data_IF_286977425534
#
_entry.id   IF_286977425534
#
_cell.length_a   1.000
_cell.length_b   1.000
_cell.length_c   1.000
_cell.angle_alpha   90.00
_cell.angle_beta   90.00
_cell.angle_gamma   90.00
#
_symmetry.space_group_name_H-M   'P 1'
#
loop_
_entity.id
_entity.type
_entity.pdbx_description
1 polymer ?
#
# COMPACT_ATOMS: atom_id res chain seq x y z
N UNK A 1 14.53 -69.18 -4.85
CA UNK A 1 14.32 -67.16 -5.42
C UNK A 1 14.11 -67.18 -3.77
N UNK A 2 14.74 -66.11 -3.12
CA UNK A 2 14.99 -65.62 -1.91
C UNK A 2 13.93 -64.45 -1.53
N UNK A 3 12.43 -64.94 -1.11
CA UNK A 3 11.84 -63.72 -0.08
C UNK A 3 12.39 -62.16 0.21
N UNK A 4 13.66 -62.40 0.49
CA UNK A 4 13.95 -60.78 0.63
C UNK A 4 15.14 -60.41 -0.18
N UNK A 5 15.08 -60.61 -1.50
CA UNK A 5 15.78 -60.23 -3.06
C UNK A 5 13.86 -59.10 -3.04
N UNK A 6 13.26 -60.09 -3.33
CA UNK A 6 11.60 -59.41 -3.26
C UNK A 6 11.25 -57.86 -2.66
N UNK A 7 11.77 -58.21 -1.12
CA UNK A 7 11.18 -57.10 -0.75
C UNK A 7 12.34 -55.87 -0.51
N UNK A 8 13.69 -55.94 -0.73
CA UNK A 8 14.53 -55.40 -0.89
C UNK A 8 14.25 -54.27 -2.50
N UNK A 9 13.67 -54.94 -3.35
CA UNK A 9 13.26 -54.41 -4.71
C UNK A 9 12.24 -53.72 -4.46
N UNK A 10 10.90 -54.01 -4.20
CA UNK A 10 9.50 -53.33 -3.48
C UNK A 10 10.16 -52.26 -2.65
N UNK A 11 11.15 -52.50 -1.99
CA UNK A 11 11.31 -51.14 -0.45
C UNK A 11 12.30 -49.88 -1.56
N UNK A 12 12.74 -50.67 -2.52
CA UNK A 12 13.82 -49.62 -3.32
C UNK A 12 13.14 -48.75 -4.12
N UNK A 13 11.80 -49.36 -4.88
CA UNK A 13 10.78 -48.97 -5.59
C UNK A 13 10.12 -47.95 -5.00
N UNK A 14 9.62 -47.96 -3.57
CA UNK A 14 8.25 -47.40 -3.26
C UNK A 14 9.60 -45.84 -1.87
N UNK A 15 10.76 -46.19 -2.00
CA UNK A 15 11.74 -44.86 -1.52
C UNK A 15 11.83 -43.95 -3.22
N UNK A 16 12.60 -44.94 -4.11
CA UNK A 16 12.70 -44.23 -5.41
C UNK A 16 11.55 -43.21 -5.75
N UNK A 17 10.34 -44.05 -5.67
CA UNK A 17 8.86 -43.92 -6.18
C UNK A 17 8.77 -41.97 -5.11
N UNK A 18 8.46 -42.27 -4.21
CA UNK A 18 8.21 -41.42 -2.99
C UNK A 18 9.39 -39.56 -3.18
N UNK A 19 10.64 -40.54 -3.92
CA UNK A 19 11.70 -39.19 -3.66
C UNK A 19 11.69 -38.80 -4.99
N UNK A 20 11.57 -39.34 -6.31
CA UNK A 20 10.99 -38.90 -7.36
C UNK A 20 9.51 -37.81 -7.57
N UNK A 21 8.56 -38.35 -6.72
CA UNK A 21 6.98 -37.39 -7.02
C UNK A 21 7.34 -36.34 -5.44
N UNK A 22 8.33 -36.25 -4.70
CA UNK A 22 8.68 -34.88 -4.02
C UNK A 22 9.46 -34.51 -4.73
N UNK A 23 10.78 -34.72 -5.97
CA UNK A 23 11.81 -33.79 -6.44
C UNK A 23 10.63 -33.35 -7.46
N UNK A 24 9.57 -33.74 -8.13
CA UNK A 24 8.73 -33.54 -9.46
C UNK A 24 7.95 -32.16 -8.65
N UNK A 25 7.32 -32.58 -7.31
CA UNK A 25 6.70 -31.59 -7.06
C UNK A 25 7.13 -30.38 -6.16
N UNK A 26 8.49 -30.41 -5.95
CA UNK A 26 9.56 -29.55 -5.52
C UNK A 26 9.67 -28.10 -7.27
N UNK A 27 10.07 -29.17 -8.50
CA UNK A 27 10.39 -28.18 -9.44
C UNK A 27 8.91 -27.57 -9.50
N UNK A 28 8.05 -28.39 -9.58
CA UNK A 28 6.75 -27.75 -10.14
C UNK A 28 6.08 -26.52 -9.42
N UNK A 29 6.89 -26.43 -7.97
CA UNK A 29 6.67 -25.71 -7.13
C UNK A 29 7.33 -24.05 -7.14
N UNK A 30 8.61 -24.74 -8.15
CA UNK A 30 9.40 -23.23 -8.05
C UNK A 30 9.32 -23.58 -9.62
N UNK A 31 8.60 -24.06 -10.74
CA UNK A 31 8.09 -23.44 -11.74
C UNK A 31 7.03 -21.91 -11.77
N UNK A 32 5.90 -22.44 -10.61
CA UNK A 32 4.52 -21.95 -10.31
C UNK A 32 4.89 -20.71 -9.96
N UNK A 33 6.35 -20.64 -8.88
CA UNK A 33 7.25 -19.35 -8.43
C UNK A 33 7.35 -18.45 -9.64
N UNK A 34 8.03 -18.27 -10.63
CA UNK A 34 8.67 -18.08 -11.52
C UNK A 34 7.39 -18.11 -13.10
N UNK A 35 6.50 -18.74 -12.93
CA UNK A 35 5.61 -18.98 -14.47
C UNK A 35 4.99 -17.02 -14.80
N UNK A 36 5.15 -16.73 -15.79
CA UNK A 36 4.42 -15.89 -16.21
C UNK A 36 2.94 -16.34 -16.68
N UNK A 37 2.13 -15.09 -16.29
CA UNK A 37 0.78 -15.42 -16.78
C UNK A 37 0.65 -15.75 -18.16
N UNK A 38 1.36 -15.52 -18.99
CA UNK A 38 0.80 -16.72 -20.36
C UNK A 38 0.99 -17.62 -19.98
N UNK A 39 2.30 -18.50 -19.50
CA UNK A 39 2.86 -19.63 -19.40
C UNK A 39 1.64 -20.03 -18.38
N UNK A 40 0.85 -19.88 -17.65
CA UNK A 40 0.01 -20.32 -16.90
C UNK A 40 -1.40 -20.03 -17.97
N UNK A 41 -1.92 -19.13 -17.89
CA UNK A 41 -3.30 -19.04 -19.11
C UNK A 41 -3.01 -19.90 -20.22
N UNK A 42 -1.62 -20.76 -20.92
CA UNK A 42 -1.62 -21.51 -21.76
C UNK A 42 -1.49 -23.50 -20.76
N UNK A 43 -0.80 -23.28 -19.94
CA UNK A 43 -0.88 -25.04 -18.80
C UNK A 43 -2.03 -24.74 -18.12
N UNK A 44 -3.10 -23.74 -17.34
CA UNK A 44 -4.05 -24.48 -17.14
C UNK A 44 -5.57 -25.12 -17.60
N UNK A 45 -5.56 -25.02 -18.45
CA UNK A 45 -6.84 -25.51 -19.70
C UNK A 45 -6.30 -27.14 -20.26
N UNK A 46 -5.14 -27.20 -20.11
CA UNK A 46 -4.80 -28.81 -20.23
C UNK A 46 -4.46 -29.62 -18.94
N UNK A 47 -4.41 -28.99 -17.71
CA UNK A 47 -4.19 -28.87 -16.74
C UNK A 47 -4.80 -28.99 -15.31
N UNK A 48 -6.51 -29.07 -16.07
CA UNK A 48 -7.52 -28.73 -15.06
C UNK A 48 -7.38 -29.24 -13.60
N UNK A 49 -7.10 -30.21 -13.18
CA UNK A 49 -6.69 -30.67 -11.73
C UNK A 49 -5.43 -29.90 -11.31
N UNK A 50 -4.71 -29.24 -12.12
CA UNK A 50 -3.77 -28.20 -11.33
C UNK A 50 -4.26 -27.86 -10.24
N UNK A 51 -4.88 -27.94 -9.01
CA UNK A 51 -5.76 -26.41 -7.79
C UNK A 51 -4.48 -25.47 -8.09
N UNK A 52 -3.39 -25.53 -7.50
CA UNK A 52 -2.06 -24.84 -7.13
C UNK A 52 -1.93 -23.98 -8.76
N UNK A 53 -2.23 -24.07 -9.71
CA UNK A 53 -1.45 -23.83 -11.01
C UNK A 53 -2.54 -22.83 -11.21
N UNK A 54 -3.92 -23.27 -11.14
CA UNK A 54 -5.06 -22.33 -11.13
C UNK A 54 -5.12 -20.91 -10.16
N UNK A 55 -4.89 -21.33 -8.74
CA UNK A 55 -5.03 -20.52 -7.80
C UNK A 55 -4.23 -19.53 -8.38
N UNK A 56 -2.58 -19.77 -8.66
CA UNK A 56 -1.75 -18.69 -8.72
C UNK A 56 -1.72 -18.05 -10.42
N UNK A 57 -2.77 -18.67 -11.40
CA UNK A 57 -3.01 -17.66 -12.58
C UNK A 57 -4.11 -17.08 -11.68
N UNK A 58 -5.10 -17.08 -11.09
CA UNK A 58 -6.26 -16.62 -10.71
C UNK A 58 -5.79 -15.23 -9.94
N UNK A 59 -4.71 -15.49 -8.73
CA UNK A 59 -3.92 -14.99 -8.34
C UNK A 59 -3.90 -13.42 -9.06
N UNK A 60 -2.92 -13.66 -10.28
CA UNK A 60 -2.19 -12.83 -11.12
C UNK A 60 -3.23 -11.80 -12.04
N UNK A 61 -4.04 -12.78 -12.36
CA UNK A 61 -5.94 -12.36 -12.96
C UNK A 61 -6.35 -10.98 -12.18
N UNK A 62 -6.29 -11.55 -10.88
CA UNK A 62 -7.32 -10.17 -10.09
C UNK A 62 -5.69 -9.21 -9.53
N UNK A 63 -4.46 -9.25 -9.32
CA UNK A 63 -3.67 -7.96 -9.57
C UNK A 63 -3.64 -7.45 -10.86
N UNK A 64 -4.08 -8.09 -11.93
CA UNK A 64 -4.07 -7.33 -13.09
C UNK A 64 -5.46 -6.63 -13.25
N UNK A 65 -6.32 -6.88 -12.20
CA UNK A 65 -7.72 -6.41 -12.19
C UNK A 65 -8.67 -6.90 -13.58
N UNK A 66 -8.37 -8.06 -13.64
CA UNK A 66 -9.00 -8.96 -14.76
C UNK A 66 -10.62 -9.85 -13.75
N UNK A 67 -11.30 -9.63 -14.51
CA UNK A 67 -12.73 -10.32 -13.73
C UNK A 67 -12.46 -12.06 -13.51
N UNK A 68 -11.99 -12.45 -14.18
CA UNK A 68 -12.13 -13.65 -14.36
C UNK A 68 -11.20 -14.56 -13.24
N UNK A 69 -10.55 -13.58 -12.84
CA UNK A 69 -8.94 -14.00 -11.42
C UNK A 69 -10.50 -14.46 -10.47
N UNK A 70 -11.33 -13.34 -9.94
CA UNK A 70 -12.23 -13.76 -8.38
C UNK A 70 -13.12 -14.84 -9.57
N UNK A 71 -13.58 -15.16 -10.49
CA UNK A 71 -14.55 -15.91 -10.52
C UNK A 71 -13.68 -17.55 -10.90
N UNK A 72 -12.96 -17.71 -10.88
CA UNK A 72 -11.83 -18.74 -10.91
C UNK A 72 -11.38 -19.05 -9.39
N UNK A 73 -11.12 -17.97 -8.91
CA UNK A 73 -11.13 -18.33 -7.07
C UNK A 73 -12.48 -18.57 -6.50
N UNK A 74 -13.49 -18.37 -6.75
CA UNK A 74 -15.07 -18.70 -6.38
C UNK A 74 -14.99 -19.85 -6.72
N UNK A 75 -14.81 -20.78 -7.89
CA UNK A 75 -14.97 -22.06 -8.35
C UNK A 75 -13.68 -22.95 -7.84
N UNK A 76 -12.86 -22.52 -7.46
CA UNK A 76 -12.17 -23.39 -6.63
C UNK A 76 -12.35 -23.35 -5.32
N UNK A 77 -12.76 -22.14 -5.05
CA UNK A 77 -13.50 -22.13 -3.29
C UNK A 77 -14.55 -23.10 -3.19
N UNK A 78 -15.33 -23.12 -4.00
CA UNK A 78 -16.78 -23.54 -4.06
C UNK A 78 -16.39 -24.94 -4.50
N UNK A 79 -15.65 -25.71 -5.02
CA UNK A 79 -15.33 -27.19 -5.08
C UNK A 79 -15.09 -27.58 -3.73
N UNK A 80 -15.46 -29.06 -3.89
CA UNK A 80 -15.07 -30.04 -2.35
C UNK A 80 -13.28 -29.91 -1.86
N UNK A 81 -13.02 -28.88 -1.94
CA UNK A 81 -11.36 -28.99 -1.35
C UNK A 81 -11.79 -28.33 -0.20
N UNK A 82 -11.05 -28.53 1.05
CA UNK A 82 -11.05 -28.47 2.06
C UNK A 82 -9.48 -27.20 2.25
N UNK A 83 -9.17 -26.67 1.00
CA UNK A 83 -7.94 -26.22 1.25
C UNK A 83 -7.78 -24.90 1.46
N UNK A 84 -7.12 -24.37 2.61
CA UNK A 84 -7.03 -23.40 3.14
C UNK A 84 -6.76 -21.94 2.04
N UNK A 85 -5.44 -22.60 2.02
CA UNK A 85 -4.72 -21.51 0.87
C UNK A 85 -5.76 -21.14 -0.43
N UNK A 86 -6.62 -21.66 -1.00
CA UNK A 86 -7.61 -21.48 -1.61
C UNK A 86 -8.86 -20.48 -1.55
N UNK A 87 -9.11 -20.67 0.19
CA UNK A 87 -10.40 -19.57 0.67
C UNK A 87 -9.76 -18.52 0.78
N UNK A 88 -7.96 -18.34 1.75
CA UNK A 88 -7.64 -17.37 1.94
C UNK A 88 -7.53 -16.59 0.31
N UNK A 89 -6.98 -17.51 -0.44
CA UNK A 89 -6.94 -16.37 -1.78
C UNK A 89 -8.06 -15.57 -2.33
N UNK A 90 -9.12 -16.65 -2.04
CA UNK A 90 -10.65 -15.78 -2.93
C UNK A 90 -10.76 -14.81 -1.91
N UNK A 91 -10.96 -15.01 -0.75
CA UNK A 91 -11.58 -13.98 0.44
C UNK A 91 -10.47 -12.74 0.08
N UNK A 92 -9.22 -13.06 0.08
CA UNK A 92 -8.03 -12.19 0.06
C UNK A 92 -8.68 -11.12 -1.33
N UNK A 93 -8.72 -11.65 -2.02
CA UNK A 93 -9.28 -11.35 -3.40
C UNK A 93 -11.24 -10.47 -3.70
N UNK A 94 -11.46 -10.55 -2.79
CA UNK A 94 -12.85 -10.16 -2.42
C UNK A 94 -12.92 -8.58 -1.83
N UNK A 95 -13.35 -7.26 -3.02
CA UNK A 95 -13.15 -6.18 -2.72
C UNK A 95 -14.24 -5.79 -1.75
N UNK A 96 -15.51 -6.02 -1.64
CA UNK A 96 -16.70 -6.15 -0.69
C UNK A 96 -15.94 -6.93 1.13
N UNK A 97 -15.68 -5.91 1.76
CA UNK A 97 -15.15 -6.78 2.48
C UNK A 97 -16.81 -7.28 3.49
N UNK A 98 -17.58 -6.94 3.99
CA UNK A 98 -18.79 -8.03 4.04
C UNK A 98 -18.85 -8.97 3.52
N UNK A 99 -19.15 -8.93 2.18
CA UNK A 99 -18.86 -10.41 1.49
C UNK A 99 -17.83 -11.20 2.18
N UNK A 100 -16.44 -10.98 1.84
CA UNK A 100 -15.72 -11.26 2.14
C UNK A 100 -15.80 -11.80 4.26
N UNK A 101 -16.32 -11.32 5.32
CA UNK A 101 -16.44 -11.97 6.44
C UNK A 101 -17.85 -12.87 6.23
N UNK A 102 -18.82 -12.91 5.07
CA UNK A 102 -19.46 -13.97 5.05
C UNK A 102 -18.89 -15.39 4.63
N UNK A 103 -18.03 -15.11 3.98
CA UNK A 103 -17.24 -16.39 3.31
C UNK A 103 -16.47 -16.86 4.28
N UNK A 104 -15.53 -16.30 4.98
CA UNK A 104 -14.95 -16.57 6.18
C UNK A 104 -16.08 -17.33 7.16
N UNK A 105 -16.78 -16.96 8.16
CA UNK A 105 -17.80 -17.25 8.44
C UNK A 105 -18.31 -18.98 7.81
N UNK A 106 -18.12 -19.13 6.77
CA UNK A 106 -18.55 -20.46 6.02
C UNK A 106 -16.92 -21.33 6.11
N UNK A 107 -16.35 -20.85 6.00
CA UNK A 107 -14.78 -21.46 6.42
C UNK A 107 -14.37 -22.05 7.61
N UNK A 108 -14.69 -21.09 8.33
CA UNK A 108 -14.72 -21.27 10.32
C UNK A 108 -15.09 -22.49 10.49
N UNK A 109 -16.34 -22.53 9.74
CA UNK A 109 -17.01 -24.07 9.95
C UNK A 109 -16.62 -25.74 10.25
N UNK A 110 -15.16 -25.10 9.07
CA UNK A 110 -14.70 -26.41 8.47
C UNK A 110 -13.17 -26.38 9.44
N UNK A 111 -12.93 -24.91 9.36
CA UNK A 111 -11.48 -24.60 9.82
C UNK A 111 -11.45 -23.63 10.97
N UNK A 112 -12.02 -24.32 12.20
CA UNK A 112 -12.25 -22.92 12.90
C UNK A 112 -11.01 -22.19 13.51
N UNK A 113 -9.75 -23.32 13.54
CA UNK A 113 -8.22 -22.70 14.34
C UNK A 113 -7.80 -22.13 13.38
N UNK A 114 -7.95 -22.33 12.18
CA UNK A 114 -7.14 -21.58 11.35
C UNK A 114 -6.49 -20.30 11.67
N UNK A 115 -5.53 -19.79 11.95
CA UNK A 115 -4.50 -18.77 12.30
C UNK A 115 -4.90 -18.00 10.98
N UNK A 116 -4.31 -18.26 9.91
CA UNK A 116 -4.38 -17.62 7.99
C UNK A 116 -5.32 -17.17 7.76
N UNK A 117 -6.55 -17.48 8.17
CA UNK A 117 -7.88 -17.21 7.76
C UNK A 117 -8.73 -16.39 9.00
N UNK A 118 -7.98 -16.50 10.18
CA UNK A 118 -8.66 -15.88 11.18
C UNK A 118 -7.39 -14.24 10.94
N UNK A 119 -6.45 -14.51 10.69
CA UNK A 119 -5.55 -13.46 10.09
C UNK A 119 -6.36 -12.41 9.00
N UNK A 120 -6.90 -13.06 8.50
CA UNK A 120 -7.99 -12.28 7.25
C UNK A 120 -8.85 -11.76 8.00
N UNK A 121 -9.51 -12.38 8.68
CA UNK A 121 -10.49 -11.71 9.74
C UNK A 121 -11.06 -10.43 10.53
N UNK A 122 -9.24 -10.46 10.76
CA UNK A 122 -8.87 -9.63 11.71
C UNK A 122 -8.77 -7.90 10.53
N UNK A 123 -7.80 -8.48 9.49
CA UNK A 123 -8.00 -7.44 8.12
C UNK A 123 -8.99 -6.93 8.07
N UNK A 124 -10.20 -7.51 7.65
CA UNK A 124 -11.31 -7.42 7.16
C UNK A 124 -12.32 -6.50 8.31
N UNK A 125 -11.95 -6.88 9.72
CA UNK A 125 -12.96 -5.96 10.42
C UNK A 125 -12.11 -4.72 10.46
N UNK A 126 -10.27 -4.24 10.01
CA UNK A 126 -10.07 -3.18 10.02
C UNK A 126 -10.46 -2.29 8.88
N UNK A 127 -10.96 -2.69 7.73
CA UNK A 127 -11.49 -2.75 6.73
C UNK A 127 -13.46 -1.88 7.09
N UNK A 128 -13.91 -2.67 7.53
CA UNK A 128 -15.34 -2.60 8.23
C UNK A 128 -15.09 -1.53 9.18
N UNK A 129 -13.98 -0.57 9.83
CA UNK A 129 -13.62 0.49 10.72
C UNK A 129 -14.12 -0.17 12.21
N UNK A 130 -13.54 -1.84 12.20
CA UNK A 130 -13.70 -1.77 13.54
C UNK A 130 -12.36 -2.21 14.01
N UNK A 131 -11.23 -1.46 14.60
CA UNK A 131 -10.13 -1.62 14.54
C UNK A 131 -9.77 -2.17 16.39
N UNK A 132 -10.49 -2.32 16.97
CA UNK A 132 -10.90 -2.57 18.22
C UNK A 132 -10.75 -4.20 18.18
N UNK A 133 -11.64 -4.50 17.64
CA UNK A 133 -11.93 -5.70 17.17
C UNK A 133 -10.89 -6.64 16.53
N UNK A 134 -10.27 -6.27 15.62
CA UNK A 134 -8.77 -6.28 15.02
C UNK A 134 -8.13 -6.31 15.67
N UNK A 135 -7.69 -5.96 16.44
CA UNK A 135 -7.09 -5.67 17.98
C UNK A 135 -6.92 -7.01 18.90
N UNK A 136 -8.10 -6.73 19.18
CA UNK A 136 -8.46 -7.96 20.08
C UNK A 136 -8.35 -9.25 19.62
N UNK A 137 -8.55 -9.94 18.06
CA UNK A 137 -8.43 -10.96 17.69
C UNK A 137 -7.03 -11.27 17.29
N UNK A 138 -5.99 -10.52 16.92
CA UNK A 138 -5.19 -10.37 16.73
C UNK A 138 -3.82 -10.52 18.20
N UNK A 139 -4.22 -10.22 19.27
CA UNK A 139 -3.77 -10.12 20.02
C UNK A 139 -3.90 -12.10 20.75
N UNK A 140 -5.32 -12.61 20.68
CA UNK A 140 -5.61 -13.81 20.85
C UNK A 140 -4.74 -14.80 19.86
N UNK A 141 -4.58 -14.34 18.46
CA UNK A 141 -3.65 -15.21 17.39
C UNK A 141 -1.83 -14.92 18.25
N UNK A 142 -1.45 -14.16 18.31
CA UNK A 142 -0.57 -13.88 18.86
C UNK A 142 0.02 -14.78 20.40
N UNK A 143 -1.23 -14.92 21.03
CA UNK A 143 -0.87 -15.92 22.29
C UNK A 143 -1.19 -17.48 21.59
N UNK A 144 -1.89 -17.94 20.32
CA UNK A 144 -2.06 -19.02 20.37
C UNK A 144 -0.65 -19.53 19.51
N UNK A 145 -0.47 -19.09 18.47
CA UNK A 145 0.42 -19.34 17.18
C UNK A 145 1.76 -17.84 17.52
N UNK A 146 2.00 -17.49 18.06
CA UNK A 146 3.14 -16.44 18.53
C UNK A 146 3.04 -15.41 17.68
N UNK A 147 3.81 -14.21 17.23
CA UNK A 147 4.52 -13.53 16.37
C UNK A 147 4.56 -13.81 14.87
N UNK A 148 3.50 -13.33 13.36
CA UNK A 148 4.07 -13.00 12.47
C UNK A 148 3.61 -11.87 11.66
N UNK A 149 4.39 -12.16 10.84
CA UNK A 149 4.76 -10.22 10.05
C UNK A 149 3.33 -9.93 9.67
N UNK A 150 2.32 -10.99 9.07
CA UNK A 150 0.98 -10.49 8.67
C UNK A 150 0.18 -10.42 9.76
N UNK A 151 0.02 -10.86 10.89
CA UNK A 151 -0.65 -10.37 12.26
C UNK A 151 -0.45 -8.83 12.71
N UNK A 152 1.14 -8.95 12.60
CA UNK A 152 1.77 -6.90 13.38
C UNK A 152 1.40 -6.55 11.59
N UNK A 153 1.16 -6.95 10.87
CA UNK A 153 0.76 -5.67 9.50
C UNK A 153 -0.49 -5.41 10.07
N UNK A 154 -1.84 -6.33 10.15
CA UNK A 154 -2.92 -5.54 10.62
C UNK A 154 -3.00 -5.25 11.96
N UNK A 155 -1.99 -5.39 13.11
CA UNK A 155 -2.51 -4.70 13.76
C UNK A 155 -2.07 -3.28 13.72
N UNK A 156 -0.87 -3.25 12.82
CA UNK A 156 -0.48 -1.39 12.32
C UNK A 156 -1.85 -1.02 11.73
N UNK A 157 -2.18 -1.83 10.59
CA UNK A 157 -3.53 -0.83 10.05
C UNK A 157 -4.52 -0.80 10.79
N UNK A 158 -4.45 -1.48 11.83
CA UNK A 158 -5.89 -0.65 12.97
C UNK A 158 -5.26 0.10 14.15
N UNK A 159 -4.37 0.04 14.25
CA UNK A 159 -3.37 1.12 14.92
C UNK A 159 -3.56 2.42 14.12
N UNK A 160 -3.12 2.86 12.58
CA UNK A 160 -3.19 3.77 11.91
C UNK A 160 -4.69 4.33 11.78
N UNK A 161 -5.62 3.03 11.95
CA UNK A 161 -7.53 3.92 11.81
C UNK A 161 -7.92 4.63 12.94
N UNK A 162 -6.64 4.04 14.23
CA UNK A 162 -7.04 4.79 15.38
C UNK A 162 -6.18 5.84 15.82
N UNK A 163 -5.20 6.68 14.61
CA UNK A 163 -4.26 7.51 14.74
C UNK A 163 -3.16 7.20 15.52
N UNK A 164 -3.29 6.04 15.92
CA UNK A 164 -1.78 5.70 17.03
C UNK A 164 -0.77 5.44 16.43
N UNK A 165 -0.13 6.29 15.64
CA UNK A 165 0.92 6.21 14.49
C UNK A 165 1.98 5.43 14.54
N UNK A 166 2.65 5.78 16.69
CA UNK A 166 3.65 5.27 17.08
C UNK A 166 3.60 3.76 16.93
N UNK A 167 2.48 2.92 17.52
CA UNK A 167 2.15 1.47 17.23
C UNK A 167 1.97 1.22 16.51
N UNK A 168 1.35 1.92 15.24
CA UNK A 168 1.57 1.39 13.89
C UNK A 168 3.22 1.04 13.25
N UNK A 169 3.89 2.50 13.91
CA UNK A 169 5.50 1.78 13.48
C UNK A 169 5.97 0.87 14.00
N UNK A 170 6.04 0.78 15.54
CA UNK A 170 6.53 -0.51 16.20
C UNK A 170 6.27 -1.56 15.38
N UNK A 171 5.10 -1.88 15.16
CA UNK A 171 4.36 -3.21 14.64
C UNK A 171 4.85 -3.61 13.27
N UNK A 172 4.91 -2.64 12.61
CA UNK A 172 5.66 -2.84 11.32
C UNK A 172 6.86 -2.74 11.28
N UNK A 173 7.73 -2.52 12.20
CA UNK A 173 9.17 -2.66 12.51
C UNK A 173 9.49 -3.91 13.02
N UNK A 174 8.44 -4.78 13.89
CA UNK A 174 8.47 -5.58 14.39
C UNK A 174 8.00 -6.84 13.35
N UNK A 175 7.26 -6.57 12.27
CA UNK A 175 6.53 -7.17 11.33
C UNK A 175 8.09 -7.23 10.07
N UNK A 176 9.25 -6.77 9.94
CA UNK A 176 9.94 -5.98 8.67
C UNK A 176 11.35 -7.33 9.32
N UNK A 177 11.26 -7.06 10.74
CA UNK A 177 12.16 -8.20 11.69
C UNK A 177 11.92 -9.39 11.55
N UNK A 178 10.80 -10.27 11.28
CA UNK A 178 10.23 -11.03 10.58
C UNK A 178 10.57 -11.75 9.83
N UNK A 179 10.04 -11.09 8.94
CA UNK A 179 9.65 -11.02 7.11
C UNK A 179 10.53 -9.29 6.46
N UNK A 180 11.55 -9.11 6.12
CA UNK A 180 11.98 -8.18 5.23
C UNK A 180 11.29 -8.45 3.71
N UNK A 181 9.95 -7.68 3.73
CA UNK A 181 9.58 -7.28 2.01
C UNK A 181 8.95 -5.70 2.04
N UNK A 182 9.38 -5.88 0.71
CA UNK A 182 8.91 -4.04 0.29
C UNK A 182 8.45 -3.69 0.70
N UNK A 183 6.55 -4.55 0.70
CA UNK A 183 5.70 -3.59 1.42
C UNK A 183 5.31 -3.33 2.25
N UNK A 184 6.18 -4.00 3.63
CA UNK A 184 5.91 -3.62 5.02
C UNK A 184 6.98 -2.43 4.80
N UNK A 185 7.91 -2.44 4.27
CA UNK A 185 9.10 -1.30 4.40
C UNK A 185 8.07 0.14 3.86
N UNK A 186 7.37 -0.29 2.75
CA UNK A 186 6.48 0.94 2.35
C UNK A 186 5.47 2.41 2.91
N UNK A 187 4.47 0.76 3.61
CA UNK A 187 3.69 0.67 4.70
C UNK A 187 4.14 1.67 6.07
N UNK A 188 5.73 1.28 6.39
CA UNK A 188 6.32 1.93 7.45
C UNK A 188 6.35 3.14 7.15
N UNK A 189 7.33 3.48 6.07
CA UNK A 189 7.36 4.87 5.18
C UNK A 189 6.40 5.75 5.31
N UNK A 190 4.97 5.04 5.24
CA UNK A 190 3.73 5.99 5.17
C UNK A 190 3.57 6.43 7.01
N UNK A 191 4.02 5.40 7.97
CA UNK A 191 3.57 5.97 9.11
C UNK A 191 4.84 7.05 9.57
N UNK A 192 6.02 7.15 9.00
CA UNK A 192 7.49 7.80 9.38
C UNK A 192 7.03 9.26 8.55
N UNK A 193 6.32 9.26 7.38
CA UNK A 193 6.25 10.91 7.27
C UNK A 193 5.60 11.80 7.65
N UNK A 194 4.45 11.35 8.16
CA UNK A 194 3.40 12.38 9.20
C UNK A 194 4.40 12.80 10.51
N UNK A 195 5.24 11.75 10.70
CA UNK A 195 6.19 11.79 12.23
C UNK A 195 7.22 12.73 11.57
N UNK A 196 7.61 13.19 10.75
CA UNK A 196 8.78 13.77 10.14
C UNK A 196 9.89 13.08 10.54
N UNK A 197 9.93 11.73 10.36
CA UNK A 197 11.16 10.67 10.67
C UNK A 197 11.87 10.72 9.68
N UNK A 198 12.48 11.71 9.13
CA UNK A 198 13.04 12.00 7.31
C UNK A 198 14.40 10.56 7.28
N UNK A 199 15.00 10.50 7.96
CA UNK A 199 16.60 9.65 8.64
C UNK A 199 15.92 8.43 8.07
N UNK A 200 15.19 7.86 8.61
CA UNK A 200 14.44 6.50 9.43
C UNK A 200 13.79 6.29 8.39
N UNK A 201 12.80 7.17 7.54
CA UNK A 201 11.98 6.78 6.41
C UNK A 201 13.14 6.64 5.17
N UNK A 202 14.13 7.32 5.39
CA UNK A 202 15.05 7.18 3.94
C UNK A 202 16.43 5.75 4.36
N UNK A 203 16.56 4.85 5.53
CA UNK A 203 16.93 3.77 6.15
C UNK A 203 15.69 2.51 5.93
N UNK A 204 14.96 3.03 5.50
CA UNK A 204 14.00 1.99 5.38
C UNK A 204 13.53 1.57 3.95
N UNK A 205 13.39 3.08 3.20
CA UNK A 205 13.08 3.07 1.31
C UNK A 205 14.21 2.62 0.32
N UNK A 206 16.06 2.84 1.22
CA UNK A 206 16.76 2.37 0.30
C UNK A 206 17.34 1.16 0.37
N UNK A 207 17.21 0.07 1.41
CA UNK A 207 17.36 -1.30 0.87
C UNK A 207 16.05 -1.73 -0.18
N UNK A 208 14.96 -0.79 -0.98
CA UNK A 208 14.37 -1.51 -2.08
C UNK A 208 14.27 -1.20 -2.93
N UNK A 209 15.16 0.02 -2.96
CA UNK A 209 15.69 0.77 -4.19
C UNK A 209 17.31 -0.01 -4.80
N UNK A 210 18.03 -0.30 -3.74
CA UNK A 210 19.59 -0.92 -4.06
C UNK A 210 19.57 -2.52 -4.37
N UNK A 211 18.58 -3.19 -3.65
CA UNK A 211 18.14 -4.95 -4.03
C UNK A 211 17.41 -4.29 -5.77
N UNK A 212 17.40 -3.47 -6.14
CA UNK A 212 16.85 -3.37 -7.99
C UNK A 212 15.68 -4.03 -8.32
N UNK A 213 16.21 -4.63 -9.51
CA UNK A 213 14.53 -5.27 -9.87
C UNK A 213 14.69 -6.47 -9.92
N UNK A 214 15.61 -7.02 -8.97
CA UNK A 214 15.92 -8.30 -8.42
C UNK A 214 14.85 -9.36 -7.47
N UNK A 215 13.01 -9.04 -8.16
CA UNK A 215 11.70 -9.67 -7.75
C UNK A 215 11.08 -8.16 -6.81
N UNK A 216 11.26 -7.23 -7.15
CA UNK A 216 10.73 -6.42 -6.70
C UNK A 216 9.93 -5.52 -7.29
N UNK A 217 8.27 -5.73 -7.35
CA UNK A 217 7.11 -5.00 -8.19
C UNK A 217 7.28 -3.41 -8.42
N UNK A 218 8.12 -3.22 -9.87
CA UNK A 218 8.42 -1.59 -10.14
C UNK A 218 7.16 -0.76 -9.64
N UNK A 219 6.25 -0.98 -9.00
CA UNK A 219 5.47 -0.11 -8.11
C UNK A 219 6.09 0.10 -6.69
N UNK A 220 6.82 -0.40 -6.11
CA UNK A 220 7.32 -0.58 -4.87
C UNK A 220 8.95 -0.06 -5.23
N UNK A 221 9.23 0.10 -6.40
CA UNK A 221 10.73 0.67 -6.56
C UNK A 221 10.48 2.18 -6.51
N UNK A 222 9.09 2.58 -7.37
CA UNK A 222 9.06 3.86 -7.65
C UNK A 222 8.48 4.53 -6.71
N UNK A 223 7.69 3.91 -5.90
CA UNK A 223 7.16 4.82 -4.27
C UNK A 223 8.00 4.64 -3.35
N UNK A 224 9.28 3.56 -2.92
CA UNK A 224 10.38 3.76 -2.45
C UNK A 224 11.31 5.06 -2.70
N UNK A 225 11.35 5.39 -4.22
CA UNK A 225 12.49 6.57 -4.60
C UNK A 225 11.31 7.47 -4.17
N UNK A 226 10.14 7.82 -4.33
CA UNK A 226 9.32 9.25 -4.11
C UNK A 226 9.64 9.46 -2.77
N UNK A 227 9.30 8.09 -1.91
CA UNK A 227 9.92 8.66 0.00
C UNK A 227 10.96 9.06 -0.32
N UNK A 228 12.13 8.10 -0.58
CA UNK A 228 13.38 9.04 -0.66
C UNK A 228 13.86 10.27 -1.29
N UNK A 229 12.72 10.58 -2.44
CA UNK A 229 13.15 12.02 -2.56
C UNK A 229 12.31 13.28 -1.71
N UNK A 230 10.98 12.58 -0.84
CA UNK A 230 10.59 13.62 -0.07
C UNK A 230 11.60 13.66 1.17
N UNK A 231 12.30 12.65 1.43
CA UNK A 231 13.26 12.49 2.51
C UNK A 231 14.43 13.37 2.73
N UNK A 232 15.13 13.20 1.36
CA UNK A 232 16.13 14.32 0.46
C UNK A 232 15.75 15.52 0.82
N UNK A 233 14.69 16.09 0.29
CA UNK A 233 14.16 17.48 0.87
C UNK A 233 13.73 18.08 1.61
N UNK A 234 13.71 17.11 3.15
CA UNK A 234 13.52 17.20 4.54
C UNK A 234 14.61 18.11 5.70
N UNK A 235 15.65 16.83 4.96
CA UNK A 235 17.04 16.44 5.95
C UNK A 235 18.01 17.28 4.88
N UNK A 236 17.45 18.35 4.23
CA UNK A 236 18.71 19.46 3.77
C UNK A 236 20.13 18.89 2.92
N UNK A 237 19.78 18.58 2.26
CA UNK A 237 20.83 17.38 1.45
C UNK A 237 21.77 18.69 0.42
N UNK A 238 22.75 17.91 0.57
CA UNK A 238 23.74 18.87 -0.47
C UNK A 238 23.12 18.97 -1.79
N UNK A 239 23.64 20.16 -2.35
CA UNK A 239 23.22 20.62 -4.45
C UNK A 239 23.41 19.20 -5.09
N UNK A 240 24.70 18.60 -4.85
CA UNK A 240 24.77 17.31 -5.97
C UNK A 240 23.26 16.27 -5.61
N UNK A 241 22.86 16.62 -4.31
CA UNK A 241 22.08 15.12 -4.16
C UNK A 241 20.81 15.84 -4.68
N UNK A 242 20.20 16.88 -4.60
CA UNK A 242 19.12 17.48 -5.00
C UNK A 242 19.17 17.51 -6.57
N UNK A 243 20.24 17.25 -7.13
CA UNK A 243 20.46 17.42 -8.39
C UNK A 243 20.16 15.85 -9.06
N UNK A 244 20.46 14.44 -8.22
CA UNK A 244 20.16 13.46 -8.49
C UNK A 244 18.50 12.89 -8.53
N UNK A 245 18.16 13.88 -7.05
CA UNK A 245 16.73 13.66 -7.07
C UNK A 245 15.93 14.14 -7.82
N UNK A 246 16.08 15.47 -8.68
CA UNK A 246 15.65 15.98 -9.49
C UNK A 246 15.38 14.69 -10.77
N UNK A 247 16.20 14.18 -11.38
CA UNK A 247 16.79 13.28 -12.45
C UNK A 247 15.95 12.08 -11.77
N UNK A 248 16.04 11.70 -10.73
CA UNK A 248 15.20 10.89 -10.40
C UNK A 248 13.50 11.04 -10.28
N UNK A 249 13.10 12.35 -9.97
CA UNK A 249 11.66 13.00 -9.88
C UNK A 249 11.47 13.02 -11.65
N UNK A 250 11.99 13.36 -12.28
CA UNK A 250 11.85 13.70 -13.71
C UNK A 250 11.16 12.40 -14.02
N UNK A 251 12.08 10.99 -13.66
CA UNK A 251 11.74 9.38 -13.90
C UNK A 251 10.50 9.29 -13.77
N UNK A 252 10.20 9.93 -12.09
CA UNK A 252 8.92 9.12 -10.86
C UNK A 252 7.52 9.93 -11.99
N UNK A 253 7.82 10.92 -12.40
CA UNK A 253 6.82 11.77 -13.47
C UNK A 253 6.39 11.23 -14.17
N UNK A 254 6.60 10.29 -15.07
CA UNK A 254 6.60 9.33 -16.22
C UNK A 254 6.15 8.00 -15.82
N UNK A 255 5.77 8.01 -14.49
CA UNK A 255 5.82 6.43 -13.88
C UNK A 255 4.32 7.09 -12.98
N UNK A 256 3.84 7.92 -12.88
CA UNK A 256 2.38 8.26 -11.74
C UNK A 256 1.91 7.06 -11.89
N UNK A 257 1.19 6.28 -12.84
CA UNK A 257 0.67 5.38 -13.05
C UNK A 257 0.89 3.98 -11.78
N UNK A 258 2.14 3.73 -11.23
CA UNK A 258 1.94 3.02 -10.59
C UNK A 258 2.21 3.68 -9.07
N UNK A 259 1.65 4.77 -8.72
CA UNK A 259 1.33 5.38 -7.38
C UNK A 259 0.08 5.33 -7.11
N UNK A 260 -0.47 4.92 -6.07
CA UNK A 260 -1.72 5.78 -5.70
C UNK A 260 -2.53 6.97 -5.56
N UNK A 261 -3.68 6.95 -6.40
CA UNK A 261 -4.50 7.92 -6.59
C UNK A 261 -3.75 9.09 -5.92
N UNK A 262 -4.01 8.96 -4.70
CA UNK A 262 -3.72 10.39 -3.45
C UNK A 262 -2.11 10.45 -3.48
N UNK A 263 -1.37 9.44 -4.26
CA UNK A 263 0.51 9.92 -4.12
C UNK A 263 0.62 10.99 -5.49
N UNK A 264 -0.05 10.12 -6.45
CA UNK A 264 0.05 11.03 -8.35
C UNK A 264 0.35 12.36 -8.09
N UNK A 265 0.43 13.31 -7.02
CA UNK A 265 0.42 14.72 -7.32
C UNK A 265 2.11 14.84 -6.75
N UNK A 266 2.57 14.17 -5.60
CA UNK A 266 3.75 14.31 -5.20
C UNK A 266 4.93 13.61 -5.88
N UNK A 267 4.98 13.50 -6.82
CA UNK A 267 6.48 13.89 -7.97
C UNK A 267 6.15 15.15 -8.06
N UNK A 268 5.32 15.89 -8.60
CA UNK A 268 5.26 17.40 -9.28
C UNK A 268 5.11 18.22 -7.98
N UNK A 269 4.68 17.58 -7.03
CA UNK A 269 5.57 18.46 -6.03
C UNK A 269 6.73 18.74 -5.64
N UNK A 270 7.65 17.72 -5.43
CA UNK A 270 8.97 17.34 -5.17
C UNK A 270 9.41 17.98 -6.15
N UNK A 271 9.42 18.01 -7.34
CA UNK A 271 10.28 17.74 -8.41
C UNK A 271 10.35 19.66 -8.79
N UNK A 272 8.96 20.42 -8.34
CA UNK A 272 8.54 21.79 -8.04
C UNK A 272 9.41 22.26 -6.96
N UNK A 273 10.12 22.05 -6.04
CA UNK A 273 10.71 22.12 -4.52
C UNK A 273 12.24 21.89 -5.40
N UNK A 274 12.56 20.85 -5.71
CA UNK A 274 13.18 21.01 -6.39
C UNK A 274 14.28 21.78 -7.20
N UNK A 275 13.36 22.24 -8.20
CA UNK A 275 13.08 23.35 -9.36
C UNK A 275 13.73 24.64 -8.73
N UNK A 276 12.48 25.31 -7.51
CA UNK A 276 12.77 26.31 -7.15
C UNK A 276 14.15 26.18 -6.10
N UNK A 277 14.95 25.45 -5.46
CA UNK A 277 16.01 25.12 -5.18
C UNK A 277 16.99 25.35 -5.79
N UNK A 278 17.41 24.96 -6.81
CA UNK A 278 17.75 25.11 -7.94
C UNK A 278 17.49 26.71 -9.10
N UNK A 279 17.25 27.25 -8.76
CA UNK A 279 16.86 28.26 -9.14
C UNK A 279 16.06 28.58 -10.87
N UNK A 280 15.45 27.31 -10.77
CA UNK A 280 14.90 27.35 -12.04
C UNK A 280 12.92 27.61 -12.29
N UNK A 281 13.28 28.78 -11.89
CA UNK A 281 11.32 29.55 -11.06
C UNK A 281 10.68 28.84 -12.61
N UNK A 282 10.78 29.27 -13.72
CA UNK A 282 9.14 28.93 -14.70
C UNK A 282 9.42 27.13 -14.85
N UNK A 283 10.34 26.49 -14.62
CA UNK A 283 9.66 25.05 -14.78
C UNK A 283 9.06 24.62 -13.25
N UNK A 284 9.71 25.11 -11.99
CA UNK A 284 9.15 24.96 -10.63
C UNK A 284 7.37 25.47 -10.76
N UNK A 285 7.33 26.85 -11.34
CA UNK A 285 6.13 27.48 -11.18
C UNK A 285 4.85 26.17 -11.88
N UNK A 286 5.05 25.70 -12.93
CA UNK A 286 5.04 24.98 -13.89
C UNK A 286 4.64 23.76 -13.24
N UNK A 287 5.02 22.43 -12.44
CA UNK A 287 5.04 21.82 -11.87
C UNK A 287 4.11 21.77 -10.49
N UNK A 288 4.59 22.96 -9.86
CA UNK A 288 4.07 23.39 -8.83
C UNK A 288 2.21 23.33 -9.16
N UNK A 289 2.09 24.32 -10.23
CA UNK A 289 0.96 24.33 -10.55
C UNK A 289 0.31 23.05 -10.94
N UNK A 290 0.75 21.95 -11.35
CA UNK A 290 0.21 20.79 -11.87
C UNK A 290 0.05 20.04 -10.56
N UNK A 291 0.67 19.94 -9.76
CA UNK A 291 0.62 19.32 -8.12
C UNK A 291 -0.77 19.88 -7.50
N UNK A 292 -0.86 21.51 -7.60
CA UNK A 292 -2.18 22.33 -6.94
C UNK A 292 -3.27 22.00 -7.68
N UNK A 293 -3.26 21.84 -8.80
CA UNK A 293 -4.47 21.10 -9.78
C UNK A 293 -5.18 19.77 -9.58
N UNK A 294 -4.36 18.89 -9.03
CA UNK A 294 -3.99 17.32 -8.67
C UNK A 294 -4.69 17.25 -7.54
N UNK A 295 -3.76 17.70 -6.43
CA UNK A 295 -4.34 18.20 -4.80
C UNK A 295 -4.71 19.33 -4.15
N UNK A 296 -5.58 20.00 -4.53
CA UNK A 296 -5.90 21.60 -4.34
C UNK A 296 -6.50 21.56 -2.96
N UNK A 297 -6.54 20.21 -2.36
CA UNK A 297 -6.28 20.33 -0.66
C UNK A 297 -5.06 20.56 0.29
N UNK A 298 -4.15 20.23 -0.63
CA UNK A 298 -2.50 20.02 0.01
C UNK A 298 -2.01 21.59 0.35
N UNK A 299 -1.71 21.88 1.27
CA UNK A 299 -1.45 23.21 1.47
C UNK A 299 -0.17 23.34 1.42
N UNK A 300 0.77 22.40 1.34
CA UNK A 300 2.11 22.71 1.35
C UNK A 300 2.63 22.75 -0.99
N UNK A 301 1.94 22.41 -1.36
CA UNK A 301 1.74 22.59 -2.53
C UNK A 301 1.94 23.92 -2.65
N UNK A 302 0.47 24.21 -2.65
CA UNK A 302 0.03 25.54 -2.50
C UNK A 302 1.20 26.56 -2.40
N UNK A 303 1.62 26.75 -1.33
CA UNK A 303 2.98 27.36 -0.43
C UNK A 303 3.72 27.50 -1.05
N UNK A 304 4.28 26.09 -2.32
CA UNK A 304 5.36 25.95 -2.76
C UNK A 304 5.00 26.62 -4.15
N UNK A 305 4.02 26.78 -4.79
CA UNK A 305 3.77 27.27 -5.79
C UNK A 305 3.49 29.17 -5.69
N UNK A 306 3.08 29.68 -4.45
CA UNK A 306 3.20 31.12 -3.98
C UNK A 306 4.70 31.46 -3.70
N UNK A 307 5.55 30.90 -3.63
CA UNK A 307 6.90 31.42 -3.49
C UNK A 307 7.71 31.28 -4.79
N UNK A 308 7.31 29.70 -5.72
CA UNK A 308 7.90 29.96 -6.83
C UNK A 308 7.33 31.36 -7.69
N UNK A 309 6.07 31.12 -7.73
CA UNK A 309 5.58 32.69 -8.28
C UNK A 309 6.24 34.10 -7.94
N UNK A 310 6.01 34.28 -6.23
CA UNK A 310 7.02 35.37 -5.66
C UNK A 310 8.51 35.32 -6.47
N UNK A 311 8.92 33.91 -6.60
CA UNK A 311 10.33 33.83 -7.25
C UNK A 311 10.54 34.76 -8.58
N UNK A 312 9.20 33.93 -9.14
CA UNK A 312 9.16 34.90 -10.98
C UNK A 312 8.88 36.57 -10.74
N UNK A 313 9.27 37.13 -9.64
CA UNK A 313 8.83 38.37 -9.42
C UNK A 313 6.96 38.89 -9.56
N UNK A 314 6.36 38.29 -10.04
CA UNK A 314 5.14 38.54 -9.60
C UNK A 314 4.44 38.55 -8.09
N UNK A 315 4.42 39.56 -7.77
CA UNK A 315 3.99 40.10 -6.68
C UNK A 315 2.88 39.96 -6.24
N UNK A 316 1.80 40.43 -7.19
CA UNK A 316 0.17 40.53 -7.01
C UNK A 316 -0.47 38.80 -7.02
N UNK A 317 0.40 38.12 -7.75
CA UNK A 317 -0.24 36.64 -7.74
C UNK A 317 0.17 35.67 -6.69
N UNK A 318 1.63 35.99 -6.35
CA UNK A 318 2.36 35.22 -5.30
C UNK A 318 1.25 36.09 -4.05
N UNK A 319 0.79 36.99 -3.53
CA UNK A 319 0.42 37.14 -2.59
C UNK A 319 -1.91 37.19 -2.54
N UNK A 320 -2.10 36.33 -3.65
CA UNK A 320 -3.38 35.89 -3.91
C UNK A 320 -3.31 34.60 -3.44
N UNK A 321 -1.82 33.58 -4.34
CA UNK A 321 -1.97 32.05 -3.69
C UNK A 321 -1.69 32.27 -1.80
N UNK A 322 -0.59 33.01 -1.36
CA UNK A 322 -0.22 32.76 0.16
C UNK A 322 -1.95 33.23 0.95
N UNK A 323 -2.81 33.89 0.40
CA UNK A 323 -3.93 34.26 0.93
C UNK A 323 -4.95 33.02 0.82
N UNK A 324 -4.71 32.58 -0.38
CA UNK A 324 -5.45 31.23 -0.41
C UNK A 324 -4.93 29.87 0.37
N UNK A 325 -3.45 29.81 0.20
CA UNK A 325 -2.86 29.08 1.39
C UNK A 325 -3.37 29.22 2.82
N UNK A 326 -3.72 30.54 3.46
CA UNK A 326 -3.68 31.15 5.14
C UNK A 326 -5.49 30.21 4.63
N UNK A 327 -6.09 30.63 3.96
CA UNK A 327 -7.55 30.11 4.08
C UNK A 327 -7.97 28.51 4.13
N UNK A 328 -6.81 27.90 3.25
CA UNK A 328 -6.90 26.78 3.06
C UNK A 328 -6.74 26.20 4.56
N UNK A 329 -5.11 26.72 4.82
CA UNK A 329 -4.48 25.87 6.22
C UNK A 329 -5.34 25.96 7.36
N UNK A 330 -6.64 27.35 7.44
CA UNK A 330 -7.29 27.90 8.59
C UNK A 330 -8.64 26.47 8.75
N UNK A 331 -9.19 26.13 7.70
CA UNK A 331 -10.06 25.50 7.43
C UNK A 331 -9.79 23.73 7.81
N UNK A 332 -8.96 23.43 7.14
CA UNK A 332 -8.12 22.16 7.60
C UNK A 332 -8.23 22.36 9.08
N UNK A 333 -6.90 23.42 10.10
CA UNK A 333 -6.95 23.02 11.35
C UNK A 333 -8.56 23.43 12.49
N UNK A 334 -9.50 24.06 11.52
CA UNK A 334 -10.55 23.90 12.06
C UNK A 334 -11.78 22.67 12.64
N UNK A 335 -11.20 21.94 10.70
CA UNK A 335 -12.07 20.85 10.54
C UNK A 335 -11.05 19.56 11.48
N UNK A 336 -9.85 19.82 11.49
CA UNK A 336 -9.35 18.62 12.69
C UNK A 336 -9.71 18.63 13.84
N UNK A 337 -9.75 20.02 14.44
CA UNK A 337 -9.90 20.49 16.02
C UNK A 337 -11.61 20.18 15.85
N UNK A 338 -12.54 20.28 15.71
CA UNK A 338 -14.00 19.40 15.28
C UNK A 338 -13.90 18.22 15.30
N UNK A 339 -13.37 17.83 14.38
CA UNK A 339 -13.31 16.11 13.93
C UNK A 339 -13.15 15.42 15.14
N UNK A 340 -12.17 16.06 16.07
CA UNK A 340 -11.53 15.61 17.47
C UNK A 340 -12.71 15.68 18.79
N UNK A 341 -13.28 16.95 18.56
CA UNK A 341 -14.16 17.58 19.92
C UNK A 341 -15.30 16.37 19.46
N UNK A 342 -15.71 16.30 18.40
CA UNK A 342 -16.94 15.36 17.81
C UNK A 342 -16.64 13.92 18.68
N UNK A 343 -15.25 13.28 18.41
CA UNK A 343 -14.79 12.07 18.83
C UNK A 343 -15.35 12.05 20.81
N UNK A 344 -15.02 13.06 21.06
CA UNK A 344 -15.19 12.96 22.48
C UNK A 344 -16.22 13.29 22.91
N UNK A 345 -17.50 14.00 22.22
CA UNK A 345 -18.66 13.86 21.93
C UNK A 345 -19.90 13.98 20.85
N UNK A 346 -19.75 12.77 20.59
CA UNK A 346 -20.47 12.16 19.38
C UNK A 346 -21.99 12.75 19.14
N UNK A 347 -22.33 13.05 20.47
CA UNK A 347 -23.94 13.15 20.38
C UNK A 347 -24.38 14.80 20.16
N UNK A 348 -23.46 15.85 19.90
CA UNK A 348 -23.43 16.98 20.37
C UNK A 348 -23.63 17.78 18.66
N UNK A 349 -25.20 18.12 18.98
CA UNK A 349 -25.34 18.61 17.28
C UNK A 349 -24.87 20.18 16.81
N UNK A 350 -24.20 21.11 17.95
CA UNK A 350 -23.92 21.84 18.03
C UNK A 350 -22.21 21.74 17.15
N UNK A 351 -21.61 20.79 17.78
CA UNK A 351 -20.08 20.32 16.94
C UNK A 351 -20.48 19.87 15.59
N UNK A 352 -21.68 19.15 15.27
CA UNK A 352 -21.68 18.46 14.10
C UNK A 352 -22.06 19.38 13.14
N UNK A 353 -22.83 20.70 13.37
CA UNK A 353 -23.43 21.65 12.79
C UNK A 353 -22.62 22.35 12.23
N UNK A 354 -21.54 22.48 12.88
CA UNK A 354 -20.33 23.31 12.54
C UNK A 354 -19.36 22.43 11.89
N UNK A 355 -19.49 21.40 12.13
CA UNK A 355 -18.07 20.33 11.23
C UNK A 355 -18.66 20.62 9.74
N UNK A 356 -19.97 20.14 9.49
CA UNK A 356 -20.87 20.35 8.19
C UNK A 356 -20.46 21.93 7.68
N UNK A 357 -20.39 22.61 8.27
CA UNK A 357 -20.41 23.99 7.79
C UNK A 357 -18.64 24.44 7.32
N UNK A 358 -17.88 24.06 8.24
CA UNK A 358 -16.74 24.06 7.47
C UNK A 358 -16.30 23.16 6.58
N UNK A 359 -16.77 21.91 6.43
CA UNK A 359 -16.88 21.24 5.05
C UNK A 359 -16.87 21.99 3.98
N UNK A 360 -18.28 22.41 4.10
CA UNK A 360 -19.07 22.95 2.99
C UNK A 360 -18.49 24.80 2.44
N UNK A 361 -17.12 25.04 3.47
CA UNK A 361 -16.40 26.50 3.36
C UNK A 361 -15.03 25.92 2.61
N UNK A 362 -14.73 24.63 3.10
CA UNK A 362 -13.35 24.17 2.22
C UNK A 362 -14.30 23.81 0.79
N UNK A 363 -14.92 22.90 0.86
CA UNK A 363 -15.36 22.56 -0.53
C UNK A 363 -15.79 23.57 -1.05
N UNK A 364 -16.34 25.37 -1.13
CA UNK A 364 -16.17 26.40 -1.65
C UNK A 364 -14.97 26.41 -2.17
N UNK A 365 -13.83 26.83 -1.44
CA UNK A 365 -12.70 27.36 -1.49
C UNK A 365 -12.09 26.48 -2.60
N UNK A 366 -12.31 24.69 -2.68
CA UNK A 366 -11.52 23.94 -3.36
C UNK A 366 -11.76 24.19 -4.77
N UNK A 367 -13.21 24.33 -4.79
CA UNK A 367 -14.18 24.57 -6.25
C UNK A 367 -13.65 25.97 -7.00
N UNK A 368 -13.07 26.58 -6.52
CA UNK A 368 -12.48 28.23 -7.28
C UNK A 368 -10.95 27.91 -8.08
N UNK A 369 -11.38 28.49 -8.84
CA UNK A 369 -10.55 28.01 -9.47
C UNK A 369 -8.70 28.72 -9.35
N UNK A 370 -8.13 27.86 -9.80
CA UNK A 370 -6.84 29.11 -9.36
C UNK A 370 -7.16 30.03 -10.28
N UNK A 371 -6.10 31.27 -9.74
CA UNK A 371 -5.93 32.55 -10.90
C UNK A 371 -5.05 31.90 -11.67
N UNK A 372 -5.18 32.71 -12.73
CA UNK A 372 -4.33 32.36 -14.25
C UNK A 372 -3.40 32.66 -14.18
N UNK A 373 -2.14 31.87 -14.25
CA UNK A 373 -0.27 32.12 -14.35
C UNK A 373 0.10 32.51 -15.46
N UNK A 374 0.70 33.62 -15.66
CA UNK A 374 1.05 34.20 -16.97
C UNK A 374 2.48 33.26 -17.44
N UNK A 375 1.92 33.04 -18.27
CA UNK A 375 2.51 31.98 -18.86
C UNK A 375 2.23 30.60 -19.53
N UNK A 376 0.80 30.05 -19.44
CA UNK A 376 0.35 28.62 -19.97
C UNK A 376 -0.21 29.15 -21.14
#
# INVERSE_FOLDING_TARGET
MNRALIGGIVAACLVGGVGFSQWNAAKHRTWLLNASQSALDQYVPSHPDDIPAKTRLAQMLVANKDARGIEMLKAAADAPSEDEAIWFAYVDALIDPSEAMAQLDKYFQVLPDSTKLRTAKARRMVELGDPNGALSLTDELIKLSGKNADILRVRADAFMLLRRVNEASDALQAAIKLDDRAELRLLLAMTLVPQQRYRELRDVCLPIVVKGDAGIAEGHAVRARLYLAGAALNLATPVDDIQKTTTDLEDIVQKTNFLEQQEQFLPYYFLGECYLRAGKVAPSVRVLNQAVNMAPQFPAALYSLARAVQASKDEAMAALLFKRHAQLTSLLSELDSLSTRIQEKPSDAVLTKRLNAAQENLNKLLRQPLPALAGN
#
